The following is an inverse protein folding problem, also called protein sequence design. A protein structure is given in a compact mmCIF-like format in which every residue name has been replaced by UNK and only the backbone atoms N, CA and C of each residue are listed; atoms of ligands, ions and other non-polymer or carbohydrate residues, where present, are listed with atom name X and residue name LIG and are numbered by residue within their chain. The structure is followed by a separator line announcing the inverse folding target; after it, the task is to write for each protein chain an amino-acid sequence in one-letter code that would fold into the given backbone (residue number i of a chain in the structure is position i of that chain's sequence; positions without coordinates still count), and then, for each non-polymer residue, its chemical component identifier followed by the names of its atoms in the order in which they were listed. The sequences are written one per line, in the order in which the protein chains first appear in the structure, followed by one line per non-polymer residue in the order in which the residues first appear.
data_IF_883322945422
#
_entry.id   IF_883322945422
#
_cell.length_a   1.000
_cell.length_b   1.000
_cell.length_c   1.000
_cell.angle_alpha   90.00
_cell.angle_beta   90.00
_cell.angle_gamma   90.00
#
_symmetry.space_group_name_H-M   'P 1'
#
loop_
_entity.id
_entity.type
_entity.pdbx_description
1 polymer ?
#
# COMPACT_ATOMS: atom_id res chain seq x y z
N UNK A 1 -2.26 1.05 6.96
CA UNK A 1 -0.75 0.32 6.92
C UNK A 1 -0.64 -1.23 8.14
N UNK A 2 -0.57 -2.66 7.67
CA UNK A 2 -0.57 -3.83 8.73
C UNK A 2 0.62 -4.07 9.03
N UNK A 3 2.04 -3.90 8.24
CA UNK A 3 2.85 -4.01 8.65
C UNK A 3 4.01 -2.92 8.05
N UNK A 4 5.60 -2.39 8.85
CA UNK A 4 6.52 -1.84 8.98
C UNK A 4 7.56 -2.31 9.62
N UNK A 5 8.70 -1.95 8.44
CA UNK A 5 9.78 -2.76 8.97
C UNK A 5 11.04 -1.54 8.72
N UNK A 6 12.13 -1.02 9.41
CA UNK A 6 13.12 -0.51 9.46
C UNK A 6 14.27 -1.18 9.25
N UNK A 7 15.05 -1.07 8.48
CA UNK A 7 16.45 -1.98 8.36
C UNK A 7 17.55 -0.61 8.65
N UNK A 8 18.65 -0.79 9.01
CA UNK A 8 19.82 -0.58 9.64
C UNK A 8 20.70 0.03 8.65
N UNK A 9 20.63 -0.80 7.80
CA UNK A 9 21.12 -0.80 6.69
C UNK A 9 20.22 -0.93 5.23
N UNK A 10 20.62 -0.39 4.32
CA UNK A 10 19.54 -0.85 2.96
C UNK A 10 19.81 -2.46 2.11
N UNK A 11 18.92 -3.16 2.28
CA UNK A 11 19.04 -4.63 1.61
C UNK A 11 18.91 -4.33 0.38
N UNK A 12 19.00 -5.47 -0.52
CA UNK A 12 17.99 -5.86 -2.29
C UNK A 12 16.58 -6.07 -1.96
N UNK A 13 15.90 -5.30 -2.50
CA UNK A 13 14.48 -5.33 -2.36
C UNK A 13 14.04 -6.53 -2.94
N UNK A 14 15.00 -7.09 -4.13
CA UNK A 14 14.74 -8.98 -3.94
C UNK A 14 14.23 -9.35 -3.04
N UNK A 15 15.09 -9.09 -1.76
CA UNK A 15 15.66 -10.02 -1.07
C UNK A 15 14.39 -9.90 0.44
N UNK A 16 13.21 -9.00 0.24
CA UNK A 16 12.26 -8.49 0.91
C UNK A 16 11.16 -8.92 0.65
N UNK A 17 10.88 -9.37 -0.54
CA UNK A 17 9.96 -10.13 -0.98
C UNK A 17 9.33 -11.52 -0.05
N UNK A 18 9.96 -12.44 0.17
CA UNK A 18 9.77 -13.83 0.57
C UNK A 18 9.48 -13.35 1.92
N UNK A 19 10.25 -12.17 2.78
CA UNK A 19 10.44 -11.72 4.05
C UNK A 19 8.49 -11.30 4.54
N UNK A 20 8.22 -10.20 3.44
CA UNK A 20 7.12 -10.18 3.72
C UNK A 20 5.67 -10.66 3.16
N UNK A 21 5.86 -11.74 2.47
CA UNK A 21 4.96 -12.76 2.33
C UNK A 21 4.91 -13.34 3.91
N UNK A 22 5.74 -13.87 4.18
CA UNK A 22 5.72 -14.58 5.30
C UNK A 22 5.22 -13.84 7.00
N UNK A 23 5.35 -12.98 6.53
CA UNK A 23 5.21 -12.03 7.66
C UNK A 23 3.84 -11.93 7.86
N UNK A 24 3.27 -11.55 6.11
CA UNK A 24 1.69 -11.51 5.87
C UNK A 24 1.09 -12.85 6.39
N UNK A 25 1.57 -13.81 5.86
CA UNK A 25 0.95 -15.37 6.86
C UNK A 25 0.95 -15.26 8.21
N UNK A 26 1.95 -14.78 8.81
CA UNK A 26 1.82 -14.46 10.02
C UNK A 26 0.78 -14.32 10.88
N UNK A 27 0.88 -12.81 10.37
CA UNK A 27 -0.11 -11.94 10.77
C UNK A 27 -1.72 -12.07 10.46
N UNK A 28 -2.03 -12.48 9.61
CA UNK A 28 -3.18 -12.73 8.35
C UNK A 28 -3.87 -14.32 8.87
N UNK A 29 -2.81 -15.11 9.23
CA UNK A 29 -3.20 -16.77 8.99
C UNK A 29 -3.66 -17.18 7.70
N UNK A 30 -3.43 -16.52 6.82
CA UNK A 30 -3.15 -16.70 5.35
C UNK A 30 -2.33 -16.08 4.09
N UNK A 31 -2.29 -16.83 3.45
CA UNK A 31 -1.17 -16.20 2.09
C UNK A 31 -1.65 -14.70 1.55
N UNK A 32 -1.42 -14.19 0.67
CA UNK A 32 -1.68 -13.44 0.19
C UNK A 32 -2.51 -13.74 -1.33
N UNK A 33 -3.66 -13.60 -1.68
CA UNK A 33 -4.40 -13.80 -3.03
C UNK A 33 -3.30 -13.04 -4.22
N UNK A 34 -2.71 -12.00 -3.67
CA UNK A 34 -2.15 -10.97 -4.67
C UNK A 34 -1.11 -9.96 -3.71
N UNK A 35 0.03 -10.26 -4.58
CA UNK A 35 1.14 -9.76 -4.56
C UNK A 35 1.45 -8.47 -5.43
N UNK A 36 1.86 -7.20 -5.03
CA UNK A 36 1.93 -6.36 -6.34
C UNK A 36 3.52 -5.24 -6.05
N UNK A 37 4.35 -5.88 -6.59
CA UNK A 37 5.61 -4.91 -5.91
C UNK A 37 6.30 -4.20 -6.95
N UNK A 38 7.12 -3.66 -6.76
CA UNK A 38 7.91 -2.81 -8.04
C UNK A 38 8.91 -3.34 -8.61
N UNK A 39 9.44 -3.21 -10.09
CA UNK A 39 10.07 -3.52 -10.70
C UNK A 39 11.70 -4.18 -9.78
N UNK A 40 12.25 -3.32 -9.20
CA UNK A 40 13.29 -3.65 -8.25
C UNK A 40 13.07 -4.93 -7.06
N UNK A 41 11.74 -5.60 -6.92
CA UNK A 41 11.60 -6.82 -6.84
C UNK A 41 11.52 -8.20 -7.41
N UNK A 42 11.51 -7.61 -8.65
CA UNK A 42 11.66 -8.69 -9.89
C UNK A 42 13.07 -9.84 -9.87
N UNK A 43 12.38 -11.06 -9.39
CA UNK A 43 13.50 -12.01 -9.68
C UNK A 43 12.23 -12.76 -10.30
N UNK A 44 13.08 -13.93 -11.53
CA UNK A 44 12.58 -15.30 -11.62
C UNK A 44 12.33 -16.47 -10.22
N UNK A 45 13.07 -16.16 -9.60
CA UNK A 45 13.09 -16.86 -8.40
C UNK A 45 12.33 -16.56 -7.39
N UNK A 46 12.28 -15.40 -7.68
CA UNK A 46 11.21 -14.62 -6.24
C UNK A 46 9.59 -14.61 -6.92
N UNK A 47 9.20 -14.50 -8.32
CA UNK A 47 8.39 -15.00 -8.75
C UNK A 47 7.84 -16.53 -8.47
N UNK A 48 8.64 -17.01 -8.74
CA UNK A 48 8.56 -18.84 -8.99
C UNK A 48 7.93 -19.09 -7.13
N UNK A 49 9.22 -18.71 -5.84
CA UNK A 49 9.20 -18.88 -4.20
C UNK A 49 7.54 -18.17 -4.31
N UNK A 50 6.82 -17.23 -4.49
CA UNK A 50 5.90 -16.46 -4.40
C UNK A 50 4.54 -17.64 -4.47
N UNK A 51 4.93 -17.62 -6.18
CA UNK A 51 4.00 -18.83 -6.26
C UNK A 51 3.77 -20.39 -5.16
N UNK A 52 5.10 -20.56 -5.16
CA UNK A 52 4.86 -22.05 -4.47
C UNK A 52 4.09 -21.71 -3.38
N UNK A 53 5.17 -20.84 -2.49
CA UNK A 53 4.50 -20.16 -1.30
C UNK A 53 2.63 -20.29 -1.36
N UNK A 54 2.04 -20.54 -2.30
CA UNK A 54 0.30 -20.00 -2.44
C UNK A 54 -0.33 -18.62 -3.16
N UNK A 55 0.53 -18.10 -2.84
CA UNK A 55 0.40 -16.54 -4.10
C UNK A 55 -0.04 -17.13 -5.59
N UNK A 56 -1.24 -16.79 -5.61
CA UNK A 56 -2.24 -16.93 -6.64
C UNK A 56 -2.14 -15.93 -7.83
N UNK A 57 -1.25 -14.53 -7.66
CA UNK A 57 -1.34 -13.59 -8.41
C UNK A 57 0.06 -12.70 -8.14
N UNK A 58 0.96 -12.75 -8.73
CA UNK A 58 2.22 -12.24 -8.89
C UNK A 58 2.25 -11.16 -10.02
N UNK A 59 2.02 -9.90 -9.29
CA UNK A 59 1.94 -8.77 -9.68
C UNK A 59 3.31 -8.04 -9.97
N UNK A 60 4.80 -8.29 -10.31
CA UNK A 60 6.04 -7.30 -10.37
C UNK A 60 6.35 -7.44 -11.73
N UNK A 61 6.68 -5.94 -12.05
CA UNK A 61 6.84 -5.44 -13.23
C UNK A 61 8.24 -6.03 -13.53
N UNK A 62 8.34 -6.86 -14.76
CA UNK A 62 9.76 -6.89 -15.33
C UNK A 62 9.80 -6.13 -16.85
N UNK A 63 10.59 -4.69 -16.90
CA UNK A 63 10.26 -3.79 -17.83
C UNK A 63 11.35 -4.76 -18.86
N UNK A 64 12.80 -5.23 -18.45
CA UNK A 64 13.96 -5.73 -19.56
C UNK A 64 13.23 -7.12 -20.38
N UNK A 65 12.21 -7.41 -20.21
CA UNK A 65 11.74 -8.85 -20.46
C UNK A 65 11.30 -9.48 -21.78
N UNK A 66 12.26 -9.62 -22.94
CA UNK A 66 12.31 -10.40 -23.70
C UNK A 66 10.79 -11.25 -24.55
N UNK A 67 10.30 -12.17 -23.35
CA UNK A 67 8.99 -12.99 -23.56
C UNK A 67 8.11 -12.26 -24.10
N UNK A 68 7.84 -12.83 -25.28
CA UNK A 68 6.05 -12.08 -25.46
C UNK A 68 4.91 -12.81 -24.64
N UNK A 69 4.82 -14.13 -24.09
CA UNK A 69 4.53 -14.63 -22.76
C UNK A 69 4.32 -13.69 -21.84
N UNK A 70 5.26 -13.16 -21.18
CA UNK A 70 5.63 -12.04 -19.89
C UNK A 70 4.72 -10.65 -20.08
N UNK A 71 5.31 -10.49 -21.33
CA UNK A 71 4.36 -8.74 -22.10
C UNK A 71 2.95 -9.28 -22.13
N UNK A 72 2.69 -10.05 -22.66
CA UNK A 72 1.00 -10.19 -22.85
C UNK A 72 0.29 -10.58 -21.19
N UNK A 73 0.78 -11.01 -20.41
CA UNK A 73 0.24 -11.12 -18.86
C UNK A 73 0.55 -10.03 -18.20
N UNK A 74 1.91 -8.93 -18.50
CA UNK A 74 1.83 -7.77 -18.14
C UNK A 74 0.59 -6.95 -18.70
N UNK A 75 0.05 -6.73 -19.72
CA UNK A 75 -1.02 -6.48 -20.63
C UNK A 75 -2.33 -6.20 -20.03
N UNK A 76 -2.52 -7.75 -19.03
CA UNK A 76 -3.65 -8.20 -18.93
C UNK A 76 -4.54 -7.04 -17.41
N UNK A 77 -5.82 -6.81 -17.45
CA UNK A 77 -6.20 -6.26 -16.67
C UNK A 77 -6.01 -6.13 -15.10
N UNK A 78 -6.08 -7.60 -14.53
CA UNK A 78 -5.79 -7.72 -12.99
C UNK A 78 -3.99 -7.14 -13.05
N UNK A 79 -3.17 -7.25 -13.92
CA UNK A 79 -1.84 -6.70 -13.76
C UNK A 79 -1.48 -5.57 -13.75
N UNK A 80 -2.32 -4.15 -14.76
CA UNK A 80 -2.18 -3.04 -14.80
C UNK A 80 -3.02 -2.77 -13.02
N UNK A 81 -4.59 -3.57 -12.85
CA UNK A 81 -5.33 -2.97 -11.57
C UNK A 81 -3.92 -3.22 -10.46
N UNK A 82 -2.77 -4.17 -10.53
CA UNK A 82 -2.61 -4.10 -9.36
C UNK A 82 -1.42 -3.56 -9.36
N UNK A 83 -0.86 -2.73 -10.29
CA UNK A 83 0.33 -2.04 -10.26
C UNK A 83 -0.55 -0.64 -9.99
N UNK A 84 -1.72 -0.16 -10.59
CA UNK A 84 -2.45 0.82 -10.25
C UNK A 84 -2.49 0.81 -8.85
N UNK A 85 -2.56 -0.38 -7.87
CA UNK A 85 -3.12 -0.44 -6.50
C UNK A 85 -1.61 0.00 -5.84
N UNK A 86 -0.50 -0.60 -6.08
CA UNK A 86 0.78 -0.20 -5.85
C UNK A 86 1.18 1.29 -5.80
N UNK A 87 0.88 1.59 -6.72
CA UNK A 87 0.57 3.36 -7.07
C UNK A 87 0.18 3.97 -6.17
N UNK A 88 -0.74 3.24 -5.91
CA UNK A 88 -1.94 4.31 -4.91
C UNK A 88 -1.12 4.05 -2.84
N UNK A 89 -0.55 2.94 -3.36
CA UNK A 89 0.46 2.77 -1.76
C UNK A 89 1.20 3.64 -1.72
N UNK A 90 2.63 4.23 -2.73
CA UNK A 90 3.53 4.89 -2.66
C UNK A 90 2.41 6.29 -2.20
N UNK A 91 1.57 7.07 -2.71
CA UNK A 91 0.41 7.93 -2.51
C UNK A 91 0.59 8.12 -1.33
N UNK A 92 0.07 6.97 -0.89
CA UNK A 92 0.02 7.01 0.90
C UNK A 92 0.65 6.92 1.58
N UNK A 93 2.15 6.19 1.63
CA UNK A 93 3.68 6.76 1.71
C UNK A 93 3.89 8.03 1.68
N UNK A 94 3.82 8.64 1.26
CA UNK A 94 3.69 10.34 1.14
C UNK A 94 3.48 11.14 2.16
N UNK A 95 1.88 10.02 2.04
CA UNK A 95 0.81 11.35 2.79
C UNK A 95 1.21 10.89 4.27
N UNK A 96 1.58 9.63 4.70
CA UNK A 96 2.07 9.57 6.21
C UNK A 96 3.49 10.26 6.17
N UNK A 97 4.64 10.19 5.79
CA UNK A 97 5.91 11.01 5.84
C UNK A 97 5.50 12.62 5.71
N UNK A 98 4.24 13.29 4.70
CA UNK A 98 4.32 15.00 5.45
C UNK A 98 3.43 14.92 6.53
N UNK A 99 2.46 14.03 6.91
CA UNK A 99 1.33 14.57 7.61
C UNK A 99 1.88 13.71 9.25
N UNK A 100 2.99 13.28 9.09
CA UNK A 100 2.97 12.77 10.62
C UNK A 100 4.86 12.87 10.31
N UNK A 101 5.00 13.79 9.93
CA UNK A 101 6.57 14.13 10.24
C UNK A 101 7.71 13.12 9.83
N UNK A 102 7.31 11.99 9.43
CA UNK A 102 8.39 10.83 9.45
C UNK A 102 9.58 11.04 8.14
N UNK A 103 9.48 12.47 7.57
CA UNK A 103 10.71 12.98 7.02
C UNK A 103 12.08 13.19 7.61
N UNK A 104 11.80 13.52 8.55
CA UNK A 104 13.16 13.56 9.68
C UNK A 104 13.15 12.68 10.94
N UNK A 105 13.73 11.88 11.12
CA UNK A 105 13.57 11.16 12.61
C UNK A 105 14.22 11.84 13.48
N UNK A 106 13.28 12.64 14.79
CA UNK A 106 13.44 13.30 15.66
C UNK A 106 14.60 12.52 17.12
N UNK A 107 14.38 11.14 17.11
CA UNK A 107 14.81 9.75 18.07
C UNK A 107 16.19 9.55 17.15
N UNK A 108 16.97 9.68 18.97
CA UNK A 108 18.44 8.57 18.16
C UNK A 108 18.57 7.53 18.35
N UNK A 109 19.55 7.06 17.17
CA UNK A 109 19.83 5.42 17.33
C UNK A 109 18.56 4.15 16.63
N UNK A 110 18.32 3.37 16.53
CA UNK A 110 18.28 2.45 15.29
C UNK A 110 16.21 2.09 16.32
N UNK A 111 16.47 1.95 17.22
CA UNK A 111 15.40 2.16 18.24
C UNK A 111 14.42 3.13 18.37
N UNK A 112 15.05 4.31 18.39
CA UNK A 112 14.41 5.45 18.22
C UNK A 112 13.63 5.82 17.01
N UNK A 113 14.31 5.51 15.99
CA UNK A 113 13.98 5.49 14.60
C UNK A 113 12.53 4.19 14.12
N UNK A 114 12.91 3.13 14.93
CA UNK A 114 11.89 2.40 14.87
C UNK A 114 10.59 2.89 15.57
N UNK A 115 10.67 3.47 16.51
CA UNK A 115 9.67 3.82 17.43
C UNK A 115 9.21 5.34 16.54
N UNK A 116 9.84 5.69 16.51
CA UNK A 116 9.69 7.17 15.64
C UNK A 116 8.36 6.76 14.32
N UNK A 117 8.75 5.66 13.38
CA UNK A 117 7.93 5.13 12.17
C UNK A 117 6.73 4.60 12.44
N UNK A 118 6.58 3.76 13.95
CA UNK A 118 5.80 3.54 14.66
C UNK A 118 4.45 3.92 14.89
N UNK A 119 5.29 5.32 15.57
CA UNK A 119 3.99 6.07 15.97
C UNK A 119 2.94 6.74 14.58
N UNK A 120 4.25 6.95 13.97
CA UNK A 120 3.45 7.88 12.44
C UNK A 120 2.35 6.60 11.85
N UNK A 121 2.74 5.43 11.61
CA UNK A 121 1.85 4.51 11.28
C UNK A 121 0.78 4.23 12.32
N UNK A 122 0.72 4.18 13.42
CA UNK A 122 -0.44 4.15 14.47
C UNK A 122 -1.08 5.36 14.09
N UNK A 123 -0.84 6.52 13.83
CA UNK A 123 -1.36 7.71 14.27
C UNK A 123 -2.17 7.80 12.41
N UNK A 124 -1.63 7.65 11.52
CA UNK A 124 -2.52 7.59 10.34
C UNK A 124 -3.56 6.10 10.56
N UNK A 125 -3.27 5.00 10.62
CA UNK A 125 -4.24 4.25 11.11
C UNK A 125 -5.46 4.46 11.41
N UNK A 126 -5.06 5.24 12.66
CA UNK A 126 -6.55 5.71 13.57
C UNK A 126 -7.00 6.99 12.88
N UNK A 127 -6.60 7.79 12.02
CA UNK A 127 -6.98 8.55 11.33
C UNK A 127 -7.64 8.02 10.58
N UNK A 128 -7.65 6.52 9.78
CA UNK A 128 -8.34 6.26 8.38
C UNK A 128 -9.12 5.60 9.02
N UNK A 129 -9.48 4.47 10.17
CA UNK A 129 -10.52 4.62 10.80
C UNK A 129 -11.33 5.47 11.69
N UNK A 130 -11.23 6.35 12.25
CA UNK A 130 -12.59 7.38 12.13
C UNK A 130 -12.73 7.86 11.22
N UNK A 131 -12.29 7.81 9.82
CA UNK A 131 -13.19 8.75 8.94
C UNK A 131 -14.20 7.17 7.81
N UNK A 132 -13.14 6.37 8.33
CA UNK A 132 -14.32 4.80 8.07
C UNK A 132 -15.63 4.68 9.02
N UNK A 133 -15.37 4.93 10.47
CA UNK A 133 -16.40 5.04 11.62
C UNK A 133 -17.16 6.28 11.13
N UNK A 134 -16.91 7.84 10.86
CA UNK A 134 -18.03 8.40 10.27
C UNK A 134 -18.49 8.34 8.89
N UNK A 135 -17.79 7.83 8.21
CA UNK A 135 -18.86 7.13 6.87
C UNK A 135 -19.63 6.20 7.09
N UNK A 136 -19.49 5.60 7.97
CA UNK A 136 -20.92 4.59 9.09
C UNK A 136 -21.82 5.05 9.72
N UNK A 137 -21.42 5.89 10.50
CA UNK A 137 -22.92 6.49 11.09
C UNK A 137 -23.34 7.46 10.23
N UNK A 138 -22.74 8.55 8.88
CA UNK A 138 -23.51 8.97 7.88
C UNK A 138 -24.61 8.46 6.72
N UNK A 139 -24.13 6.69 6.99
CA UNK A 139 -24.64 5.82 6.35
C UNK A 139 -25.98 5.42 6.66
N UNK A 140 -26.04 5.46 8.13
CA UNK A 140 -27.02 4.90 8.80
C UNK A 140 -27.88 5.89 9.33
N UNK A 141 -27.56 7.02 9.39
CA UNK A 141 -28.34 8.13 9.55
C UNK A 141 -29.29 8.35 8.04
N UNK A 142 -28.72 7.74 7.07
CA UNK A 142 -29.25 8.04 5.56
C UNK A 142 -30.32 7.23 5.44
N UNK A 143 -29.70 5.69 6.06
CA UNK A 143 -31.18 4.74 6.11
C UNK A 143 -31.93 5.14 6.94
N UNK A 144 -32.51 6.28 7.84
CA UNK A 144 -33.32 6.45 8.61
C UNK A 144 -34.25 7.40 7.87
N UNK A 145 -34.50 7.45 7.07
CA UNK A 145 -35.70 8.04 5.95
C UNK A 145 -34.99 9.91 5.93
N UNK A 146 -34.26 10.43 5.21
CA UNK A 146 -34.06 11.63 4.64
C UNK A 146 -33.50 10.97 2.78
N UNK A 147 -34.03 11.97 2.16
CA UNK A 147 -33.76 11.59 0.72
C UNK A 147 -32.27 12.29 0.53
N UNK A 148 -31.31 11.62 -0.37
CA UNK A 148 -29.79 11.92 -0.38
C UNK A 148 -30.13 13.29 -1.21
N UNK A 149 -29.90 14.43 -1.25
CA UNK A 149 -29.50 15.30 -2.22
C UNK A 149 -28.23 14.82 -2.96
N UNK A 150 -27.97 14.08 -3.92
CA UNK A 150 -27.03 14.06 -5.09
C UNK A 150 -26.16 15.55 -5.09
N UNK A 151 -25.12 15.50 -4.51
CA UNK A 151 -23.56 17.04 -5.01
C UNK A 151 -23.20 16.76 -6.01
N UNK A 152 -23.84 17.04 -6.86
CA UNK A 152 -23.33 17.17 -8.27
C UNK A 152 -21.92 18.10 -8.68
N UNK A 153 -21.19 17.20 -9.20
CA UNK A 153 -19.69 17.26 -9.10
C UNK A 153 -19.92 18.60 -10.38
N UNK A 154 -19.80 19.99 -9.88
CA UNK A 154 -19.72 20.97 -10.60
C UNK A 154 -18.78 22.08 -9.58
N UNK A 155 -17.51 22.04 -9.08
CA UNK A 155 -17.51 23.32 -8.81
C UNK A 155 -15.86 23.33 -8.85
N UNK A 156 -15.32 24.21 -10.17
CA UNK A 156 -14.29 25.12 -10.22
C UNK A 156 -14.47 26.22 -9.77
N UNK A 157 -13.19 26.60 -9.16
CA UNK A 157 -12.30 27.72 -8.51
C UNK A 157 -13.05 27.30 -6.38
N UNK A 158 -11.44 27.63 -6.15
CA UNK A 158 -11.14 27.55 -4.71
C UNK A 158 -10.43 28.98 -5.33
N UNK A 159 -10.82 30.70 -4.74
CA UNK A 159 -9.99 31.58 -4.83
C UNK A 159 -8.74 31.19 -3.61
N UNK A 160 -8.06 31.44 -3.82
CA UNK A 160 -6.57 32.31 -3.09
C UNK A 160 -6.45 33.31 -2.34
N UNK A 161 -6.50 33.26 -1.32
CA UNK A 161 -6.41 34.80 0.10
C UNK A 161 -5.13 35.27 -0.56
N UNK A 162 -5.17 36.32 -0.47
CA UNK A 162 -4.39 37.92 -0.77
C UNK A 162 -3.29 37.98 0.58
#
# INVERSE_FOLDING_TARGET
MIDYEVYARRLADSDLLMAAIETHQAMLGRTPHLVAADAAFYSARNEAAAKAAGVKRVCIPNRSTKSPERKREQKKRWFRNGQKWRTGCEGRISVVKRRHGLNRCRYKGDAGMKRWVGLGVIADNLINIGHVGTLHTAVSEVACGQPYRRYSRSSKYCPRPR
#
